data_IF_326487663245
#
_entry.id   IF_326487663245
#
_cell.length_a   1.000
_cell.length_b   1.000
_cell.length_c   1.000
_cell.angle_alpha   90.00
_cell.angle_beta   90.00
_cell.angle_gamma   90.00
#
_symmetry.space_group_name_H-M   'P 1'
#
loop_
_entity.id
_entity.type
_entity.pdbx_description
1 polymer ?
#
# COMPACT_ATOMS: atom_id res chain seq x y z
N UNK A 1 -41.27 47.20 10.03
CA UNK A 1 -40.16 47.82 8.94
C UNK A 1 -38.80 47.12 9.46
N UNK A 2 -38.36 46.42 8.78
CA UNK A 2 -37.29 45.89 8.66
C UNK A 2 -36.80 45.84 7.37
N UNK A 3 -35.85 45.76 6.72
CA UNK A 3 -35.42 45.11 5.26
C UNK A 3 -34.70 44.00 5.16
N UNK A 4 -35.36 43.31 3.72
CA UNK A 4 -34.54 42.10 3.31
C UNK A 4 -33.38 42.41 2.74
N UNK A 5 -32.26 41.84 2.91
CA UNK A 5 -31.17 42.27 2.57
C UNK A 5 -30.96 41.33 1.19
N UNK A 6 -30.51 42.35 0.15
CA UNK A 6 -30.42 41.08 -0.82
C UNK A 6 -29.31 40.43 -1.02
N UNK A 7 -29.67 38.95 -1.03
CA UNK A 7 -28.15 37.96 -1.29
C UNK A 7 -27.90 38.58 -2.23
N UNK A 8 -26.75 39.25 -2.80
CA UNK A 8 -25.81 39.35 -4.16
C UNK A 8 -25.22 37.80 -4.89
N UNK A 9 -25.60 37.78 -5.89
CA UNK A 9 -25.08 36.60 -6.58
C UNK A 9 -23.55 36.56 -6.79
N UNK A 10 -22.92 35.34 -6.57
CA UNK A 10 -21.61 34.63 -6.43
C UNK A 10 -20.95 35.81 -7.99
N UNK A 11 -20.06 35.61 -7.78
CA UNK A 11 -18.73 36.22 -8.74
C UNK A 11 -18.46 35.29 -9.52
N UNK A 12 -19.25 35.10 -11.23
CA UNK A 12 -18.43 34.67 -11.82
C UNK A 12 -16.84 34.30 -12.02
N UNK A 13 -16.47 32.88 -11.66
CA UNK A 13 -15.04 32.63 -12.19
C UNK A 13 -14.85 33.04 -13.40
N UNK A 14 -13.69 33.25 -13.88
CA UNK A 14 -12.99 33.61 -15.29
C UNK A 14 -13.34 32.21 -15.77
N UNK A 15 -14.03 32.24 -17.30
CA UNK A 15 -13.97 30.75 -17.79
C UNK A 15 -12.35 31.02 -18.12
N UNK A 16 -11.75 29.90 -17.37
CA UNK A 16 -10.61 29.80 -17.99
C UNK A 16 -10.62 28.27 -18.95
N UNK A 17 -10.06 28.55 -20.02
CA UNK A 17 -9.76 27.21 -20.86
C UNK A 17 -8.94 26.30 -20.74
N UNK A 18 -9.23 25.02 -20.72
CA UNK A 18 -8.16 23.89 -20.68
C UNK A 18 -6.82 24.39 -21.25
N UNK A 19 -5.81 24.17 -20.80
CA UNK A 19 -4.47 24.49 -21.08
C UNK A 19 -3.81 23.17 -21.58
N UNK A 20 -4.47 21.87 -21.94
CA UNK A 20 -3.66 20.96 -22.98
C UNK A 20 -4.59 20.86 -23.98
N UNK A 21 -5.92 20.84 -24.32
CA UNK A 21 -6.79 20.52 -25.20
C UNK A 21 -7.54 21.99 -25.90
N UNK A 22 -7.39 23.28 -24.81
CA UNK A 22 -7.62 24.63 -25.59
C UNK A 22 -9.15 24.84 -25.92
N UNK A 23 -10.19 23.75 -25.94
CA UNK A 23 -11.31 23.81 -26.23
C UNK A 23 -12.58 23.43 -24.92
N UNK A 24 -12.28 22.90 -23.89
CA UNK A 24 -13.32 23.00 -22.93
C UNK A 24 -12.73 23.81 -21.95
N UNK A 25 -13.48 24.36 -20.98
CA UNK A 25 -13.25 25.06 -19.66
C UNK A 25 -12.53 23.89 -18.59
N UNK A 26 -11.76 24.68 -18.05
CA UNK A 26 -10.76 24.47 -16.72
C UNK A 26 -11.62 24.02 -15.93
N UNK A 27 -11.78 23.17 -15.13
CA UNK A 27 -12.69 22.55 -13.83
C UNK A 27 -11.84 22.28 -13.16
N UNK A 28 -10.70 21.98 -12.89
CA UNK A 28 -9.20 20.94 -12.61
C UNK A 28 -8.27 21.30 -12.75
N UNK A 29 -7.09 20.96 -11.72
CA UNK A 29 -5.80 21.46 -11.49
C UNK A 29 -4.99 20.14 -11.77
N UNK A 30 -4.06 20.33 -12.72
CA UNK A 30 -2.74 19.29 -12.31
C UNK A 30 -1.70 20.05 -11.57
N UNK A 31 -1.30 19.85 -10.53
CA UNK A 31 -0.70 20.85 -9.91
C UNK A 31 -0.56 22.31 -9.85
N UNK A 32 0.31 23.16 -11.41
CA UNK A 32 0.03 24.33 -11.44
C UNK A 32 -0.70 24.53 -12.84
N UNK A 33 -0.96 23.31 -13.49
CA UNK A 33 -2.17 23.61 -14.88
C UNK A 33 -3.78 23.42 -14.24
N UNK A 34 -4.25 24.44 -14.86
CA UNK A 34 -5.63 24.24 -15.28
C UNK A 34 -6.08 23.76 -16.38
N UNK A 35 -6.96 22.46 -16.14
CA UNK A 35 -7.51 21.40 -17.20
C UNK A 35 -8.88 21.04 -17.11
N UNK A 36 -9.59 20.64 -18.22
CA UNK A 36 -10.64 19.63 -18.24
C UNK A 36 -10.72 18.55 -17.48
N UNK A 37 -11.61 17.97 -17.18
CA UNK A 37 -12.17 16.77 -16.41
C UNK A 37 -11.19 15.83 -17.66
N UNK A 38 -11.42 15.81 -19.26
CA UNK A 38 -11.10 14.36 -19.87
C UNK A 38 -9.67 14.73 -20.34
N UNK A 39 -9.23 15.87 -20.24
CA UNK A 39 -7.66 15.66 -19.97
C UNK A 39 -7.16 15.46 -18.82
N UNK A 40 -7.63 15.84 -17.47
CA UNK A 40 -7.66 15.36 -15.78
C UNK A 40 -7.18 13.68 -15.87
N UNK A 41 -8.26 12.96 -16.55
CA UNK A 41 -8.91 11.62 -16.34
C UNK A 41 -7.81 11.00 -17.59
N UNK A 42 -7.33 11.44 -18.55
CA UNK A 42 -6.39 10.87 -19.35
C UNK A 42 -5.04 11.19 -19.08
N UNK A 43 -4.85 12.16 -17.91
CA UNK A 43 -3.78 12.32 -17.31
C UNK A 43 -3.26 11.09 -16.18
N UNK A 44 -3.89 10.79 -15.34
CA UNK A 44 -4.27 9.94 -14.58
C UNK A 44 -3.93 8.50 -15.21
N UNK A 45 -4.91 8.47 -16.02
CA UNK A 45 -4.79 6.56 -16.88
C UNK A 45 -3.29 6.61 -17.64
N UNK A 46 -3.22 7.55 -18.35
CA UNK A 46 -1.81 7.51 -18.76
C UNK A 46 -0.29 7.28 -18.26
N UNK A 47 -0.13 7.96 -16.71
CA UNK A 47 0.73 8.15 -16.39
C UNK A 47 0.91 6.35 -15.32
N UNK A 48 -0.12 6.33 -15.03
CA UNK A 48 -0.55 4.68 -14.18
C UNK A 48 -0.31 3.78 -15.49
N UNK A 49 -0.61 3.80 -16.93
CA UNK A 49 -0.42 2.63 -17.58
C UNK A 49 1.42 2.82 -18.26
N UNK A 50 1.77 4.04 -18.29
CA UNK A 50 2.98 4.29 -18.35
C UNK A 50 3.84 3.19 -17.78
N UNK A 51 3.79 2.89 -16.66
CA UNK A 51 4.77 2.18 -15.49
C UNK A 51 3.81 0.44 -15.63
N UNK A 52 3.20 0.48 -16.37
CA UNK A 52 2.90 -0.94 -17.26
C UNK A 52 3.61 -1.64 -18.37
N UNK A 53 4.09 -0.68 -19.27
CA UNK A 53 4.68 -0.48 -20.07
C UNK A 53 6.44 -2.06 -19.99
N UNK A 54 6.58 -2.34 -18.85
CA UNK A 54 7.85 -3.18 -18.23
C UNK A 54 6.98 -4.55 -18.67
N UNK A 55 5.35 -4.87 -18.25
CA UNK A 55 4.98 -5.95 -19.10
C UNK A 55 4.68 -6.13 -20.70
N UNK A 56 4.95 -5.06 -21.21
CA UNK A 56 4.56 -5.11 -22.77
C UNK A 56 5.85 -6.01 -23.53
N UNK A 57 6.91 -6.15 -22.38
CA UNK A 57 8.01 -6.35 -23.54
C UNK A 57 8.31 -7.74 -23.54
N UNK A 58 7.76 -8.36 -22.44
CA UNK A 58 7.96 -10.19 -22.60
C UNK A 58 7.33 -10.48 -23.47
N UNK A 59 7.40 -10.42 -24.78
CA UNK A 59 6.81 -11.07 -26.05
C UNK A 59 7.12 -12.34 -26.28
N UNK A 60 7.99 -13.34 -25.80
CA UNK A 60 8.36 -14.55 -25.91
C UNK A 60 7.86 -15.50 -25.10
N UNK A 61 6.95 -14.94 -24.03
CA UNK A 61 5.67 -16.01 -23.25
C UNK A 61 4.81 -15.45 -24.40
N UNK A 62 3.83 -17.35 -24.50
CA UNK A 62 2.58 -16.88 -25.08
C UNK A 62 1.64 -17.02 -24.12
N UNK A 63 1.73 -17.05 -23.02
CA UNK A 63 0.75 -17.19 -21.65
C UNK A 63 1.23 -15.42 -21.22
N UNK A 64 0.05 -14.66 -20.86
CA UNK A 64 -0.11 -13.46 -20.12
C UNK A 64 0.55 -13.90 -18.28
N UNK A 65 1.34 -12.74 -18.12
CA UNK A 65 2.08 -12.99 -16.80
C UNK A 65 0.45 -12.58 -15.69
N UNK A 66 0.64 -13.58 -14.91
CA UNK A 66 -0.56 -13.32 -13.66
C UNK A 66 0.62 -12.01 -12.90
N UNK A 67 -0.65 -11.08 -12.19
CA UNK A 67 -0.25 -10.23 -11.44
C UNK A 67 -1.13 -9.92 -10.37
N UNK A 68 -0.81 -9.65 -9.11
CA UNK A 68 -1.70 -9.59 -7.99
C UNK A 68 -2.04 -8.07 -7.89
N UNK A 69 -3.21 -7.92 -7.47
CA UNK A 69 -3.97 -6.84 -7.37
C UNK A 69 -4.70 -6.32 -5.95
N UNK A 70 -4.38 -6.10 -4.35
CA UNK A 70 -4.85 -5.91 -3.64
C UNK A 70 -5.81 -5.22 -3.58
N UNK A 71 -7.27 -4.70 -3.22
CA UNK A 71 -8.42 -4.17 -3.59
C UNK A 71 -8.65 -4.18 -2.11
N UNK A 72 -8.29 -2.46 -1.41
CA UNK A 72 -8.81 -2.42 -0.16
C UNK A 72 -10.09 -1.56 0.14
N UNK A 73 -11.23 -1.79 -1.71
CA UNK A 73 -11.94 -0.68 -1.53
C UNK A 73 -11.46 0.66 -1.40
N UNK A 74 -10.51 1.34 -0.58
CA UNK A 74 -10.26 2.67 -1.15
C UNK A 74 -9.55 3.00 -2.22
N UNK A 75 -9.78 4.82 -2.10
CA UNK A 75 -9.66 5.70 -3.51
C UNK A 75 -8.40 4.70 -4.30
N UNK A 76 -7.22 4.72 -4.05
CA UNK A 76 -6.04 4.47 -4.85
C UNK A 76 -6.21 3.13 -5.44
N UNK A 77 -6.74 1.78 -4.94
CA UNK A 77 -6.86 0.57 -5.28
C UNK A 77 -7.68 0.16 -6.15
N UNK A 78 -9.00 1.43 -6.03
CA UNK A 78 -10.11 1.05 -6.95
C UNK A 78 -9.94 1.59 -8.13
N UNK A 79 -9.56 2.83 -8.24
CA UNK A 79 -9.14 3.58 -9.27
C UNK A 79 -7.66 2.63 -10.07
N UNK A 80 -6.97 2.27 -9.48
CA UNK A 80 -5.55 0.83 -10.25
C UNK A 80 -6.54 0.70 -10.67
N UNK A 81 -7.48 -0.44 -10.38
CA UNK A 81 -8.30 -1.67 -10.60
C UNK A 81 -8.81 -1.02 -12.05
N UNK A 82 -10.15 0.28 -11.96
CA UNK A 82 -10.53 0.77 -13.22
C UNK A 82 -9.36 1.25 -13.86
N UNK A 83 -8.49 1.89 -13.77
CA UNK A 83 -7.32 2.27 -15.01
C UNK A 83 -6.82 1.13 -15.45
N UNK A 84 -6.37 0.15 -15.36
CA UNK A 84 -5.67 -1.45 -15.61
C UNK A 84 -7.29 -1.88 -16.62
N UNK A 85 -8.02 -2.48 -15.96
CA UNK A 85 -9.64 -2.66 -16.57
C UNK A 85 -9.88 -1.92 -18.52
N UNK A 86 -9.72 -0.87 -18.18
CA UNK A 86 -9.84 -0.08 -19.26
C UNK A 86 -8.60 -0.34 -20.21
N UNK A 87 -7.41 -0.37 -19.80
CA UNK A 87 -5.93 -0.67 -20.76
C UNK A 87 -5.76 -2.28 -21.40
N UNK A 88 -6.66 -2.88 -19.90
CA UNK A 88 -6.50 -4.17 -20.60
C UNK A 88 -7.81 -4.38 -21.95
N UNK A 89 -8.46 -3.82 -21.66
CA UNK A 89 -10.10 -3.91 -23.00
C UNK A 89 -9.17 -3.40 -24.35
N UNK A 90 -8.81 -2.00 -24.22
CA UNK A 90 -8.19 -1.61 -25.34
C UNK A 90 -6.98 -2.49 -25.89
N UNK A 91 -6.36 -2.87 -25.18
CA UNK A 91 -5.42 -4.11 -25.39
C UNK A 91 -6.01 -5.32 -26.66
N UNK A 92 -6.78 -5.47 -25.73
CA UNK A 92 -7.95 -6.70 -26.46
C UNK A 92 -8.61 -5.85 -27.51
N UNK A 93 -8.88 -5.01 -27.52
CA UNK A 93 -9.83 -4.69 -29.09
C UNK A 93 -8.92 -4.41 -30.19
N UNK A 94 -7.75 -3.86 -29.81
CA UNK A 94 -6.76 -3.39 -30.85
C UNK A 94 -5.62 -4.59 -31.01
N UNK A 95 -5.25 -5.62 -30.09
CA UNK A 95 -4.50 -6.31 -30.45
C UNK A 95 -5.01 -7.75 -30.59
N UNK A 96 -6.19 -8.11 -29.74
CA UNK A 96 -6.35 -9.46 -30.07
C UNK A 96 -5.39 -9.95 -28.36
N UNK A 97 -5.15 -9.66 -27.58
CA UNK A 97 -4.26 -9.98 -26.72
C UNK A 97 -4.19 -9.24 -25.90
N UNK A 98 -3.81 -9.80 -24.87
CA UNK A 98 -3.80 -8.49 -23.05
C UNK A 98 -2.42 -9.34 -22.81
N UNK A 99 -1.18 -8.31 -22.50
CA UNK A 99 -0.06 -8.22 -21.82
C UNK A 99 0.01 -9.06 -20.50
N UNK A 100 -1.02 -8.57 -19.61
CA UNK A 100 -1.19 -9.69 -18.32
C UNK A 100 -2.34 -9.92 -17.78
N UNK A 101 -2.77 -10.84 -17.06
CA UNK A 101 -3.69 -11.10 -16.12
C UNK A 101 -3.35 -10.26 -14.92
N UNK A 102 -4.97 -10.36 -14.06
CA UNK A 102 -5.32 -9.87 -13.25
C UNK A 102 -5.57 -10.87 -11.97
N UNK A 103 -5.02 -11.04 -10.63
CA UNK A 103 -5.64 -11.84 -9.78
C UNK A 103 -5.78 -10.72 -8.49
N UNK A 104 -7.28 -9.77 -8.71
CA UNK A 104 -7.65 -9.08 -8.05
C UNK A 104 -7.75 -10.00 -6.28
N UNK A 105 -7.03 -9.35 -5.28
CA UNK A 105 -8.00 -9.85 -3.80
C UNK A 105 -7.65 -8.78 -2.77
N UNK A 106 -8.93 -9.10 -2.15
CA UNK A 106 -9.50 -8.15 -0.99
C UNK A 106 -8.78 -9.05 0.30
N UNK A 107 -8.52 -8.16 1.42
CA UNK A 107 -7.62 -8.59 2.73
C UNK A 107 -8.86 -8.47 3.56
N UNK A 108 -9.75 -8.58 4.40
CA UNK A 108 -10.52 -8.21 5.27
C UNK A 108 -9.77 -8.17 6.51
N UNK A 109 -9.40 -7.24 6.76
CA UNK A 109 -9.29 -6.36 7.68
C UNK A 109 -10.25 -6.56 9.57
N UNK A 110 -11.46 -6.25 9.31
CA UNK A 110 -12.38 -6.28 10.31
C UNK A 110 -12.96 -8.02 10.90
N UNK A 111 -13.34 -7.58 11.64
CA UNK A 111 -13.03 -8.76 13.27
C UNK A 111 -14.97 -9.29 13.09
N UNK A 112 -15.76 -8.71 12.53
CA UNK A 112 -16.82 -8.64 13.12
C UNK A 112 -17.79 -9.59 11.58
N UNK A 113 -18.74 -10.02 11.86
CA UNK A 113 -19.52 -10.88 10.87
C UNK A 113 -20.37 -9.65 10.10
N UNK A 114 -20.42 -8.74 10.37
CA UNK A 114 -21.33 -7.69 9.81
C UNK A 114 -20.67 -6.91 8.60
N UNK A 115 -19.28 -6.46 9.09
CA UNK A 115 -18.26 -5.81 8.02
C UNK A 115 -17.99 -6.87 7.01
N UNK A 116 -17.51 -8.12 7.31
CA UNK A 116 -17.43 -8.99 6.49
C UNK A 116 -18.57 -9.17 5.23
N UNK A 117 -19.66 -9.14 5.55
CA UNK A 117 -20.87 -9.13 4.90
C UNK A 117 -21.08 -7.70 3.93
N UNK A 118 -20.64 -6.95 4.66
CA UNK A 118 -20.47 -5.70 4.09
C UNK A 118 -19.29 -5.55 2.50
N UNK A 119 -18.45 -5.97 3.23
CA UNK A 119 -17.27 -6.31 2.16
C UNK A 119 -17.01 -7.16 1.13
N UNK A 120 -17.83 -8.31 1.29
CA UNK A 120 -18.15 -9.40 0.69
C UNK A 120 -19.35 -8.91 -0.66
N UNK A 121 -20.16 -8.23 -0.30
CA UNK A 121 -21.50 -7.34 -0.97
C UNK A 121 -20.75 -6.46 -2.12
N UNK A 122 -19.54 -5.88 -1.57
CA UNK A 122 -18.89 -4.30 -2.46
C UNK A 122 -18.06 -4.86 -2.75
N UNK A 123 -17.45 -6.74 -2.58
CA UNK A 123 -16.49 -7.22 -3.78
C UNK A 123 -17.71 -7.69 -4.82
N UNK A 124 -18.39 -8.22 -4.34
CA UNK A 124 -19.51 -8.33 -5.72
C UNK A 124 -19.93 -7.45 -6.73
N UNK A 125 -20.09 -5.91 -6.09
CA UNK A 125 -20.65 -4.86 -6.80
C UNK A 125 -18.82 -4.46 -7.92
N UNK A 126 -17.44 -5.30 -7.50
CA UNK A 126 -16.29 -5.24 -8.45
C UNK A 126 -16.31 -6.52 -9.46
N UNK A 127 -16.83 -7.52 -9.07
CA UNK A 127 -16.93 -8.56 -9.98
C UNK A 127 -17.85 -8.26 -11.05
N UNK A 128 -19.43 -7.46 -10.58
CA UNK A 128 -19.77 -7.51 -11.55
C UNK A 128 -19.67 -5.98 -12.53
N UNK A 129 -18.89 -5.07 -12.20
CA UNK A 129 -18.49 -4.25 -12.78
C UNK A 129 -17.10 -4.13 -13.58
N UNK A 130 -16.53 -5.22 -13.41
CA UNK A 130 -15.20 -5.72 -14.06
C UNK A 130 -15.20 -7.26 -14.15
N UNK A 131 -15.33 -8.05 -14.61
CA UNK A 131 -16.00 -9.20 -14.92
C UNK A 131 -14.46 -10.16 -15.55
N UNK A 132 -13.86 -9.33 -16.19
CA UNK A 132 -12.44 -10.18 -16.81
C UNK A 132 -11.42 -10.48 -15.72
N UNK A 133 -11.62 -9.80 -14.75
CA UNK A 133 -10.20 -10.54 -13.96
C UNK A 133 -10.80 -11.70 -12.93
N UNK A 134 -9.94 -12.39 -11.85
CA UNK A 134 -10.45 -13.21 -10.56
C UNK A 134 -10.09 -12.33 -9.92
N UNK A 135 -10.88 -13.06 -8.77
CA UNK A 135 -11.39 -12.29 -7.23
C UNK A 135 -11.21 -13.54 -6.07
N UNK A 136 -10.56 -12.88 -5.45
CA UNK A 136 -10.50 -13.68 -3.81
C UNK A 136 -10.41 -12.75 -2.91
N UNK A 137 -11.04 -13.39 -1.79
CA UNK A 137 -11.38 -13.03 -0.30
C UNK A 137 -10.74 -13.28 0.58
N UNK A 138 -9.85 -13.02 1.64
CA UNK A 138 -8.83 -13.32 2.48
C UNK A 138 -9.34 -12.73 3.87
N UNK A 139 -9.29 -13.79 4.91
CA UNK A 139 -9.39 -12.54 6.67
C UNK A 139 -7.50 -12.58 6.90
N UNK A 140 -7.79 -11.47 7.44
CA UNK A 140 -6.23 -11.30 7.80
C UNK A 140 -5.82 -11.80 8.83
N UNK A 141 -6.63 -12.68 9.22
CA UNK A 141 -5.96 -14.09 10.84
C UNK A 141 -5.38 -14.89 10.58
N UNK A 142 -5.88 -15.16 8.78
CA UNK A 142 -4.90 -16.32 7.92
C UNK A 142 -3.45 -16.42 8.05
N UNK A 143 -2.86 -14.86 8.08
CA UNK A 143 -1.42 -14.08 8.50
C UNK A 143 -1.16 -15.72 9.64
N UNK A 144 -1.81 -15.88 10.71
CA UNK A 144 -1.37 -16.71 11.78
C UNK A 144 -0.64 -17.77 10.97
N UNK A 145 -1.27 -18.20 10.30
CA UNK A 145 -0.93 -20.01 9.82
C UNK A 145 0.37 -20.10 9.28
N UNK A 146 1.15 -18.71 8.44
CA UNK A 146 2.23 -18.98 7.23
C UNK A 146 2.89 -19.61 7.58
N UNK A 147 3.81 -20.04 6.82
CA UNK A 147 5.16 -21.30 6.68
C UNK A 147 6.12 -19.93 6.81
N UNK A 148 6.09 -19.78 8.25
CA UNK A 148 7.80 -18.60 8.05
C UNK A 148 7.26 -17.82 9.42
N UNK A 149 6.48 -17.62 10.36
CA UNK A 149 6.40 -17.27 11.19
C UNK A 149 6.15 -17.93 12.22
N UNK A 150 7.36 -17.74 13.13
CA UNK A 150 7.39 -19.22 14.42
C UNK A 150 7.65 -18.41 16.18
N UNK A 151 5.72 -17.91 15.96
CA UNK A 151 5.61 -17.53 17.19
C UNK A 151 5.08 -18.00 18.25
N UNK A 152 5.61 -19.17 18.08
CA UNK A 152 5.95 -19.25 19.80
C UNK A 152 7.87 -18.98 20.05
N UNK A 153 8.55 -18.96 19.00
CA UNK A 153 10.16 -18.16 19.05
C UNK A 153 10.26 -16.76 19.89
N UNK A 154 8.75 -16.33 19.20
CA UNK A 154 7.87 -14.90 19.54
C UNK A 154 7.77 -14.41 20.88
N UNK A 155 7.65 -15.90 21.96
CA UNK A 155 6.73 -15.72 22.84
C UNK A 155 5.49 -15.36 22.81
N UNK A 156 4.67 -15.64 21.60
CA UNK A 156 3.21 -15.82 21.36
C UNK A 156 3.02 -16.95 21.06
N UNK A 157 2.54 -17.32 22.75
CA UNK A 157 1.71 -18.92 22.73
C UNK A 157 0.56 -18.78 22.19
N UNK A 158 -0.31 -20.31 22.64
CA UNK A 158 -1.65 -19.85 22.18
C UNK A 158 -1.95 -19.08 20.44
N UNK A 159 -0.85 -19.77 20.10
CA UNK A 159 -1.85 -19.04 18.10
C UNK A 159 -2.20 -20.49 17.71
N UNK A 160 -3.80 -20.21 17.12
CA UNK A 160 -4.11 -21.52 16.29
C UNK A 160 -3.09 -22.48 15.26
N UNK A 161 -2.47 -23.27 15.78
CA UNK A 161 -1.87 -24.30 14.93
C UNK A 161 -2.72 -24.98 13.63
N UNK A 162 -1.91 -25.59 12.67
CA UNK A 162 -2.35 -25.71 11.16
C UNK A 162 -3.71 -26.68 11.75
N UNK A 163 -3.69 -27.04 12.63
CA UNK A 163 -4.95 -27.94 12.19
C UNK A 163 -6.62 -27.31 12.81
N UNK A 164 -6.55 -26.25 13.28
CA UNK A 164 -7.67 -25.56 13.43
C UNK A 164 -7.37 -23.84 12.81
N UNK A 165 -8.71 -23.34 11.91
CA UNK A 165 -8.37 -22.32 11.30
C UNK A 165 -8.36 -21.18 11.96
N UNK A 166 -7.52 -20.54 11.94
CA UNK A 166 -7.48 -19.49 12.71
C UNK A 166 -8.62 -18.32 12.65
N UNK A 167 -8.85 -17.53 13.77
CA UNK A 167 -10.35 -16.54 13.98
C UNK A 167 -9.82 -15.09 13.99
N UNK A 168 -10.77 -14.49 13.88
CA UNK A 168 -10.49 -13.32 14.21
C UNK A 168 -10.05 -12.76 15.69
N UNK A 169 -10.67 -13.00 16.51
CA UNK A 169 -10.12 -13.16 17.92
C UNK A 169 -8.99 -13.62 18.50
N UNK A 170 -8.66 -14.35 17.86
CA UNK A 170 -6.98 -14.82 18.06
C UNK A 170 -5.91 -13.69 17.69
N UNK A 171 -6.45 -12.91 16.18
CA UNK A 171 -5.44 -12.17 15.89
C UNK A 171 -6.17 -10.58 16.80
N UNK A 172 -6.98 -10.79 17.08
CA UNK A 172 -7.49 -9.31 18.09
C UNK A 172 -6.43 -9.86 19.44
N UNK A 173 -6.34 -10.66 20.14
CA UNK A 173 -5.39 -11.53 21.34
C UNK A 173 -3.99 -10.77 20.88
N UNK A 174 -3.66 -11.05 19.69
CA UNK A 174 -2.27 -10.98 19.09
C UNK A 174 -1.78 -9.57 19.71
N UNK A 175 -2.67 -8.70 18.28
CA UNK A 175 -2.71 -7.11 18.86
C UNK A 175 -2.95 -6.82 19.64
N UNK A 176 -3.56 -7.21 20.48
CA UNK A 176 -4.20 -6.55 22.54
C UNK A 176 -2.86 -6.15 22.78
N UNK A 177 -2.10 -7.36 22.57
CA UNK A 177 -0.58 -7.90 23.54
C UNK A 177 0.32 -6.76 22.96
N UNK A 178 0.51 -6.24 22.04
CA UNK A 178 1.01 -5.06 21.54
C UNK A 178 1.10 -3.79 22.63
N UNK A 179 2.36 -3.20 23.17
CA UNK A 179 2.52 -2.04 23.87
C UNK A 179 2.29 -0.97 23.74
N UNK A 180 2.00 -0.39 22.27
CA UNK A 180 1.38 0.99 21.68
C UNK A 180 0.68 0.82 20.55
N UNK A 181 0.37 1.46 20.46
CA UNK A 181 -0.82 2.02 18.93
C UNK A 181 0.03 2.01 17.76
N UNK A 182 0.94 2.30 17.49
CA UNK A 182 2.24 1.96 16.38
C UNK A 182 2.15 0.86 16.61
N UNK A 183 2.75 0.12 17.07
CA UNK A 183 3.28 -1.56 17.45
C UNK A 183 2.19 -2.06 17.02
N UNK A 184 1.15 -2.15 17.24
CA UNK A 184 -0.16 -2.35 16.97
C UNK A 184 -0.57 -2.50 15.68
N UNK A 185 -0.58 -1.41 14.63
CA UNK A 185 -0.69 -1.07 13.45
C UNK A 185 0.61 -1.07 12.69
N UNK A 186 1.55 -1.39 13.34
CA UNK A 186 2.82 -2.08 12.37
C UNK A 186 2.78 -3.52 12.16
N UNK A 187 2.15 -4.37 13.21
CA UNK A 187 1.93 -5.73 13.30
C UNK A 187 0.93 -5.95 11.85
N UNK A 188 -0.48 -5.37 11.99
CA UNK A 188 -1.28 -5.92 11.37
C UNK A 188 -0.67 -5.45 9.83
N UNK A 189 0.05 -4.06 9.79
CA UNK A 189 0.37 -4.11 8.34
C UNK A 189 1.86 -4.84 7.75
N UNK A 190 2.26 -5.49 8.55
CA UNK A 190 3.25 -6.11 8.47
C UNK A 190 2.48 -7.76 8.19
N UNK A 191 2.04 -8.11 9.04
CA UNK A 191 0.79 -9.43 8.53
C UNK A 191 -0.04 -9.03 7.31
N UNK A 192 -1.09 -8.28 7.11
CA UNK A 192 -0.86 -8.09 5.77
C UNK A 192 -0.16 -7.98 4.17
N UNK A 193 1.28 -7.45 4.30
CA UNK A 193 1.90 -7.67 3.67
C UNK A 193 2.62 -9.07 3.66
N UNK A 194 2.74 -9.75 4.78
CA UNK A 194 2.86 -11.28 4.26
C UNK A 194 1.99 -11.87 3.82
N UNK A 195 0.89 -12.12 4.02
CA UNK A 195 -0.50 -12.29 3.70
C UNK A 195 -0.73 -12.22 2.18
N UNK A 196 -0.32 -10.98 1.54
CA UNK A 196 -0.76 -10.62 0.37
C UNK A 196 0.71 -11.33 -0.81
N UNK A 197 2.00 -11.74 0.02
CA UNK A 197 2.91 -12.38 -0.85
C UNK A 197 2.82 -13.63 -1.00
N UNK A 198 2.19 -13.88 0.00
CA UNK A 198 2.03 -15.58 0.43
C UNK A 198 0.68 -15.95 -0.91
N UNK A 199 0.00 -15.24 -0.80
CA UNK A 199 -1.79 -15.45 -1.58
C UNK A 199 -0.72 -15.25 -3.25
N UNK A 200 -0.25 -14.20 -3.69
CA UNK A 200 0.39 -13.70 -4.80
C UNK A 200 1.38 -15.06 -4.81
N UNK A 201 1.97 -15.43 -4.32
CA UNK A 201 2.32 -17.23 -4.71
C UNK A 201 1.73 -18.83 -4.88
N UNK A 202 0.10 -18.49 -3.90
CA UNK A 202 -0.48 -19.06 -4.31
C UNK A 202 -1.11 -19.08 -5.28
N UNK A 203 -1.21 -18.24 -6.15
CA UNK A 203 -1.69 -17.96 -6.94
C UNK A 203 -0.64 -17.83 -8.43
N UNK A 204 0.14 -18.39 -8.25
CA UNK A 204 2.19 -18.27 -9.14
C UNK A 204 1.68 -16.51 -10.24
N UNK A 205 1.79 -15.96 -9.08
CA UNK A 205 1.51 -14.26 -9.61
C UNK A 205 3.23 -13.79 -9.50
N UNK A 206 3.68 -13.21 -10.78
CA UNK A 206 5.00 -12.82 -10.72
C UNK A 206 5.27 -11.41 -10.03
N UNK A 207 4.04 -10.74 -10.05
CA UNK A 207 4.23 -9.49 -8.86
C UNK A 207 3.05 -8.72 -8.63
N UNK A 208 3.08 -8.02 -7.17
CA UNK A 208 1.98 -7.36 -7.20
C UNK A 208 2.06 -6.07 -7.56
N UNK A 209 1.01 -5.54 -7.33
CA UNK A 209 0.18 -4.26 -7.99
C UNK A 209 -0.19 -3.70 -7.04
N UNK A 210 0.78 -2.62 -6.31
CA UNK A 210 0.45 -1.44 -5.03
C UNK A 210 -0.20 -0.71 -5.29
N UNK A 211 -1.14 0.06 -5.36
CA UNK A 211 -2.01 1.50 -4.90
C UNK A 211 -1.19 2.35 -4.38
N UNK A 212 -0.24 2.58 -4.13
CA UNK A 212 0.37 3.27 -3.57
C UNK A 212 0.45 4.69 -4.34
N UNK A 213 0.56 5.83 -4.20
CA UNK A 213 0.61 7.17 -4.69
C UNK A 213 1.71 8.09 -4.32
N UNK A 214 2.34 9.02 -5.12
CA UNK A 214 3.57 9.43 -4.96
C UNK A 214 3.18 9.48 -3.32
N UNK A 215 2.23 10.53 -2.78
CA UNK A 215 2.24 10.62 -1.48
C UNK A 215 2.43 9.79 -0.43
N UNK A 216 1.45 8.21 -0.26
CA UNK A 216 1.39 7.09 0.03
C UNK A 216 3.13 6.79 -0.17
N UNK A 217 3.59 6.84 -0.93
CA UNK A 217 5.60 6.38 -0.60
C UNK A 217 5.99 7.35 -0.34
N UNK A 218 5.83 8.58 -0.14
CA UNK A 218 6.45 9.65 0.74
C UNK A 218 6.33 9.41 2.12
N UNK A 219 5.02 9.22 2.54
CA UNK A 219 4.83 8.51 3.49
C UNK A 219 4.93 7.35 4.08
N UNK A 220 5.10 6.09 3.84
CA UNK A 220 5.58 5.22 3.57
C UNK A 220 7.11 4.60 3.63
N UNK A 221 8.10 6.01 3.14
CA UNK A 221 9.08 5.96 3.38
C UNK A 221 9.82 6.97 4.36
N UNK A 222 8.91 7.68 5.04
CA UNK A 222 9.41 7.98 6.27
C UNK A 222 9.02 7.56 7.49
N UNK A 223 7.66 6.76 7.32
CA UNK A 223 7.23 5.79 8.54
C UNK A 223 8.21 4.08 8.81
N UNK A 224 8.41 3.99 7.45
CA UNK A 224 9.35 2.48 7.59
C UNK A 224 11.00 2.92 8.22
N UNK A 225 11.14 4.50 7.88
CA UNK A 225 12.36 5.10 8.84
C UNK A 225 12.25 5.19 10.30
N UNK A 226 11.50 5.70 10.09
CA UNK A 226 11.10 6.29 12.11
C UNK A 226 10.87 4.52 12.30
N UNK A 227 10.23 3.73 12.00
CA UNK A 227 10.11 2.34 12.83
C UNK A 227 11.64 1.84 12.70
N UNK A 228 12.42 2.44 11.77
CA UNK A 228 13.90 1.73 12.19
C UNK A 228 13.80 -0.05 10.76
N UNK A 229 13.21 0.76 10.05
CA UNK A 229 13.25 -0.47 9.24
C UNK A 229 14.07 0.30 7.38
N UNK A 230 14.66 1.46 7.56
CA UNK A 230 15.62 1.98 6.39
C UNK A 230 16.34 0.80 5.83
N UNK A 231 16.71 -0.03 6.39
CA UNK A 231 17.27 -1.04 5.43
C UNK A 231 16.47 -1.86 4.38
N UNK A 232 15.46 -1.29 4.73
CA UNK A 232 14.30 -2.32 3.74
C UNK A 232 13.52 -1.60 2.58
N UNK A 233 13.72 0.00 2.68
CA UNK A 233 13.35 0.70 1.72
C UNK A 233 13.48 0.79 0.34
N UNK A 234 14.39 -0.01 0.07
CA UNK A 234 15.17 0.30 -2.15
C UNK A 234 13.74 -1.18 -2.13
N UNK A 235 13.09 -2.29 -1.41
CA UNK A 235 12.08 -2.82 -1.46
C UNK A 235 10.62 -2.62 -1.80
N UNK A 236 10.53 -1.83 -0.76
CA UNK A 236 9.40 -1.53 -0.19
C UNK A 236 8.49 -0.02 -0.77
N UNK A 237 9.44 0.66 -1.41
CA UNK A 237 9.05 1.74 -2.00
C UNK A 237 9.50 1.94 -3.67
N UNK A 238 10.34 1.14 -3.97
CA UNK A 238 10.96 1.41 -5.58
C UNK A 238 10.23 0.14 -6.09
N UNK A 239 9.98 0.06 -7.77
CA UNK A 239 9.68 -0.99 -8.49
C UNK A 239 10.44 -1.44 -9.05
N UNK A 240 10.28 -3.08 -8.65
CA UNK A 240 11.71 -4.36 -8.88
C UNK A 240 11.17 -5.71 -8.15
N UNK A 241 12.70 -6.36 -8.44
CA UNK A 241 12.39 -7.56 -7.48
C UNK A 241 12.20 -7.19 -6.27
N UNK A 242 11.88 -7.83 -5.13
CA UNK A 242 11.64 -8.20 -3.58
C UNK A 242 12.18 -9.43 -3.35
N UNK A 243 12.68 -9.54 -2.28
CA UNK A 243 13.26 -10.56 -1.15
C UNK A 243 12.31 -11.71 -1.13
N UNK A 244 11.05 -11.57 -1.61
CA UNK A 244 9.95 -12.85 -1.48
C UNK A 244 10.04 -13.67 -3.02
N UNK A 245 10.74 -13.15 -3.53
CA UNK A 245 10.90 -13.84 -4.81
C UNK A 245 10.48 -13.27 -5.81
N UNK A 246 8.68 -12.33 -5.79
CA UNK A 246 7.81 -11.29 -6.03
C UNK A 246 8.38 -10.17 -6.81
N UNK A 247 7.78 -9.71 -7.94
CA UNK A 247 8.07 -8.28 -8.39
C UNK A 247 7.40 -7.61 -7.33
N UNK A 248 7.73 -6.02 -6.73
CA UNK A 248 6.65 -4.96 -6.47
C UNK A 248 6.58 -3.95 -7.50
N UNK A 249 5.34 -3.44 -7.39
CA UNK A 249 5.25 -3.06 -8.19
C UNK A 249 4.59 -1.40 -8.17
N UNK A 250 4.44 -0.38 -8.69
CA UNK A 250 3.56 0.73 -7.92
C UNK A 250 3.20 1.67 -9.08
N UNK A 251 2.01 1.17 -9.98
CA UNK A 251 1.30 1.99 -11.01
C UNK A 251 1.44 3.11 -10.55
N UNK A 252 0.71 3.18 -9.48
CA UNK A 252 0.22 5.18 -9.05
C UNK A 252 0.96 6.22 -8.45
N UNK A 253 2.45 5.50 -8.77
CA UNK A 253 3.75 6.57 -8.26
C UNK A 253 3.48 7.78 -8.58
N UNK A 254 3.51 7.85 -9.53
CA UNK A 254 3.67 9.42 -10.21
C UNK A 254 1.99 10.11 -10.28
N UNK A 255 0.97 9.79 -9.09
CA UNK A 255 -0.07 10.48 -9.08
C UNK A 255 -0.35 11.11 -7.44
N UNK A 256 -0.40 12.08 -7.60
CA UNK A 256 -0.65 12.47 -5.94
C UNK A 256 -1.98 11.79 -5.12
N UNK A 257 -2.13 11.68 -3.97
CA UNK A 257 -3.03 11.30 -3.43
C UNK A 257 -4.47 12.45 -3.58
N UNK A 258 -4.24 13.42 -3.70
CA UNK A 258 -5.55 14.93 -4.68
C UNK A 258 -5.96 14.13 -5.61
N UNK A 259 -5.05 13.63 -6.51
CA UNK A 259 -5.17 13.43 -7.99
C UNK A 259 -5.97 12.22 -7.99
N UNK A 260 -5.92 11.23 -7.38
CA UNK A 260 -6.65 10.15 -6.91
C UNK A 260 -7.62 10.64 -6.28
N UNK A 261 -7.90 11.14 -5.48
CA UNK A 261 -9.39 11.41 -5.14
C UNK A 261 -10.43 11.90 -5.81
N UNK A 262 -9.53 12.89 -6.68
CA UNK A 262 -10.60 14.00 -7.84
C UNK A 262 -10.69 13.09 -8.69
N UNK A 263 -10.12 11.90 -9.19
CA UNK A 263 -10.10 11.12 -10.35
C UNK A 263 -11.37 9.94 -9.85
N UNK A 264 -11.35 9.88 -8.47
CA UNK A 264 -11.90 8.64 -7.77
C UNK A 264 -13.63 9.28 -7.50
N UNK A 265 -13.64 10.69 -7.65
CA UNK A 265 -15.18 11.10 -6.96
C UNK A 265 -15.77 11.56 -8.88
N UNK A 266 -14.89 11.54 -9.37
CA UNK A 266 -15.64 12.30 -10.77
C UNK A 266 -15.50 11.13 -11.94
N UNK A 267 -15.28 10.46 -12.09
CA UNK A 267 -15.39 9.52 -12.74
C UNK A 267 -15.80 8.10 -12.30
N UNK A 268 -17.04 8.15 -13.11
CA UNK A 268 -18.01 6.87 -13.26
C UNK A 268 -17.33 5.58 -13.55
N UNK A 269 -17.45 4.51 -13.02
CA UNK A 269 -18.46 4.41 -11.97
C UNK A 269 -17.76 4.36 -10.37
N UNK A 270 -16.86 4.64 -10.50
CA UNK A 270 -16.17 4.29 -9.26
C UNK A 270 -16.42 5.60 -7.74
N UNK A 271 -17.16 6.53 -8.33
CA UNK A 271 -18.01 6.88 -6.55
C UNK A 271 -19.06 5.84 -6.18
N UNK A 272 -19.66 5.20 -6.54
CA UNK A 272 -20.42 3.70 -6.40
C UNK A 272 -19.51 3.08 -5.68
N UNK A 273 -18.53 2.69 -6.08
CA UNK A 273 -17.68 1.70 -5.60
C UNK A 273 -16.77 1.87 -4.47
N UNK A 274 -16.36 3.38 -4.48
CA UNK A 274 -15.11 4.03 -3.72
C UNK A 274 -15.39 4.16 -1.99
N UNK A 275 -14.88 3.52 -1.41
CA UNK A 275 -14.95 3.85 0.49
C UNK A 275 -14.31 4.54 0.72
N UNK A 276 -14.80 5.81 0.84
CA UNK A 276 -13.64 7.15 1.07
C UNK A 276 -14.25 7.26 2.89
N UNK A 277 -13.03 7.01 3.32
CA UNK A 277 -12.56 6.91 4.71
C UNK A 277 -12.22 8.30 5.12
N UNK A 278 -13.36 8.81 5.46
CA UNK A 278 -12.99 9.87 6.74
C UNK A 278 -11.61 10.22 7.20
N UNK A 279 -10.93 11.22 6.88
CA UNK A 279 -10.04 11.44 7.18
C UNK A 279 -9.65 11.62 8.93
N UNK A 280 -8.81 10.82 9.67
CA UNK A 280 -8.90 11.10 10.74
C UNK A 280 -8.84 12.16 11.50
N UNK A 281 -9.82 12.73 12.15
CA UNK A 281 -10.72 13.76 12.56
C UNK A 281 -9.70 14.62 13.60
N UNK A 282 -8.89 14.95 13.42
CA UNK A 282 -7.93 15.66 14.34
C UNK A 282 -7.14 14.34 15.17
N UNK A 283 -6.04 14.38 14.79
CA UNK A 283 -5.46 13.34 15.70
C UNK A 283 -5.13 13.93 17.38
N UNK A 284 -5.64 12.31 18.02
CA UNK A 284 -6.20 12.76 19.49
C UNK A 284 -5.19 13.43 19.90
N UNK A 285 -5.74 14.21 20.84
CA UNK A 285 -4.97 14.67 21.76
C UNK A 285 -3.79 14.19 22.54
N UNK A 286 -4.28 12.93 22.99
CA UNK A 286 -3.73 11.55 23.97
C UNK A 286 -2.73 10.92 22.41
N UNK A 287 -1.74 11.53 22.92
CA UNK A 287 -0.53 10.71 22.17
C UNK A 287 -0.20 9.45 22.28
N UNK A 288 -1.07 8.62 23.22
CA UNK A 288 -1.36 7.35 23.12
C UNK A 288 -1.98 6.02 22.28
N UNK A 289 -2.73 6.91 21.73
CA UNK A 289 -3.63 6.36 20.80
C UNK A 289 -3.39 6.34 19.13
N UNK A 290 -2.40 7.71 19.07
CA UNK A 290 -1.91 8.30 17.60
C UNK A 290 -0.40 7.65 17.47
N UNK A 291 -0.80 7.00 16.22
CA UNK A 291 0.35 5.77 15.81
C UNK A 291 1.25 7.23 14.42
N UNK A 292 2.84 6.54 14.34
CA UNK A 292 4.04 7.25 13.75
C UNK A 292 2.73 7.44 11.94
N UNK A 293 2.77 6.31 11.48
CA UNK A 293 1.56 6.13 11.01
C UNK A 293 0.45 7.66 10.10
N UNK A 294 -0.43 8.22 11.35
CA UNK A 294 -1.03 9.07 11.79
C UNK A 294 -0.23 10.13 11.50
N UNK A 295 0.69 10.40 12.38
CA UNK A 295 1.35 11.81 11.84
C UNK A 295 1.89 11.67 11.09
N UNK A 296 3.06 10.66 10.26
CA UNK A 296 3.17 10.77 9.08
C UNK A 296 2.03 10.64 7.29
N UNK A 297 1.00 10.66 7.76
CA UNK A 297 0.26 10.60 6.98
C UNK A 297 -0.75 12.17 7.03
N UNK A 298 -0.66 12.92 8.32
CA UNK A 298 -0.83 13.87 8.57
C UNK A 298 -0.15 15.18 7.75
N UNK A 299 1.43 15.08 7.81
CA UNK A 299 2.31 15.44 7.81
C UNK A 299 2.20 15.65 6.14
N UNK A 300 2.14 14.38 5.46
CA UNK A 300 1.97 14.75 3.81
C UNK A 300 0.55 15.10 3.35
N UNK A 301 -0.30 15.32 3.88
CA UNK A 301 -1.58 15.89 3.66
C UNK A 301 -1.17 17.22 3.36
N UNK A 302 -0.73 17.51 4.35
CA UNK A 302 -0.29 19.48 4.76
C UNK A 302 0.52 20.01 4.00
N UNK A 303 2.02 19.28 3.89
CA UNK A 303 3.25 19.27 2.67
C UNK A 303 2.58 19.65 1.49
N UNK A 304 1.52 18.02 0.99
CA UNK A 304 1.04 18.10 -0.43
C UNK A 304 0.32 18.87 -0.61
N UNK A 305 -0.26 20.07 -0.15
CA UNK A 305 -1.13 21.12 0.02
C UNK A 305 -0.22 22.05 -0.85
N UNK A 306 0.72 22.48 -0.02
CA UNK A 306 1.68 23.84 -0.43
C UNK A 306 2.74 23.56 -1.25
N UNK A 307 3.20 22.40 -1.00
CA UNK A 307 4.83 21.95 -1.51
C UNK A 307 4.75 20.36 -2.26
N UNK A 308 3.98 20.20 -3.24
CA UNK A 308 3.74 19.08 -3.89
C UNK A 308 5.34 18.53 -4.44
N UNK A 309 6.24 19.57 -4.70
CA UNK A 309 7.62 19.20 -5.04
C UNK A 309 8.22 18.08 -3.87
N UNK A 310 8.21 18.63 -2.35
CA UNK A 310 9.00 18.00 -1.48
C UNK A 310 8.53 16.23 -2.07
N UNK A 311 6.93 16.05 -2.04
CA UNK A 311 6.42 14.81 -1.59
C UNK A 311 7.41 14.02 -2.90
N UNK A 312 7.20 14.61 -3.92
CA UNK A 312 7.89 14.04 -4.83
C UNK A 312 9.31 14.07 -4.92
N UNK A 313 10.18 14.85 -4.54
CA UNK A 313 11.72 14.92 -3.76
C UNK A 313 12.19 13.64 -2.90
N UNK A 314 11.30 13.56 -2.13
CA UNK A 314 11.32 12.16 -0.98
C UNK A 314 11.38 10.45 -2.04
N UNK A 315 10.01 10.33 -2.59
CA UNK A 315 9.96 9.60 -3.43
C UNK A 315 11.41 9.54 -4.59
N UNK A 316 11.59 10.25 -4.84
CA UNK A 316 12.75 10.67 -5.57
C UNK A 316 14.26 9.98 -5.52
N UNK A 317 14.46 10.65 -4.14
CA UNK A 317 15.24 10.30 -3.31
C UNK A 317 15.45 9.02 -2.60
N UNK A 318 14.52 8.34 -2.15
CA UNK A 318 14.08 6.97 -1.92
C UNK A 318 14.69 5.97 -3.10
N UNK A 319 14.16 6.12 -3.98
CA UNK A 319 14.03 5.17 -5.33
C UNK A 319 15.88 5.41 -5.81
N UNK A 320 16.75 5.72 -4.92
CA UNK A 320 18.64 5.81 -5.05
C UNK A 320 19.10 5.00 -4.11
N UNK A 321 18.13 4.70 -2.85
CA UNK A 321 18.53 3.76 -2.06
C UNK A 321 18.62 2.12 -2.62
N UNK A 322 19.84 1.87 -2.45
CA UNK A 322 20.40 -0.11 -3.37
C UNK A 322 20.25 -0.89 -2.13
N UNK A 323 19.93 -2.20 -2.14
CA UNK A 323 19.74 -3.27 -1.08
C UNK A 323 21.33 -3.29 -0.55
N UNK A 324 21.95 -3.57 0.80
CA UNK A 324 23.19 -4.23 0.99
C UNK A 324 23.28 -5.41 0.28
N UNK A 325 24.48 -5.86 -0.91
CA UNK A 325 24.49 -6.45 -1.10
C UNK A 325 25.91 -7.40 -0.41
N UNK A 326 26.02 -7.36 0.52
CA UNK A 326 27.51 -7.40 0.76
C UNK A 326 27.85 -9.03 2.06
N UNK A 327 26.91 -9.10 2.68
CA UNK A 327 26.48 -9.76 3.45
C UNK A 327 25.66 -11.29 3.82
N UNK A 328 26.19 -12.25 4.39
CA UNK A 328 24.95 -13.32 4.50
C UNK A 328 23.71 -12.69 5.27
N UNK A 329 22.64 -12.70 4.59
CA UNK A 329 21.46 -12.60 5.00
C UNK A 329 20.05 -13.91 5.66
N UNK A 330 19.79 -13.56 6.54
CA UNK A 330 18.79 -14.06 7.36
C UNK A 330 17.23 -13.47 7.03
N UNK A 331 16.34 -14.16 6.85
CA UNK A 331 14.92 -13.41 6.94
C UNK A 331 14.92 -13.45 8.53
N UNK A 332 13.94 -12.11 8.19
CA UNK A 332 13.47 -11.56 9.48
C UNK A 332 12.56 -12.44 10.12
N UNK A 333 12.02 -13.46 11.40
CA UNK A 333 11.22 -14.24 11.48
C UNK A 333 9.64 -13.58 11.36
N UNK A 334 9.48 -12.09 11.36
CA UNK A 334 7.87 -11.89 11.24
C UNK A 334 7.58 -11.24 10.14
N UNK A 335 8.67 -10.25 9.64
CA UNK A 335 8.44 -9.67 8.31
C UNK A 335 9.07 -10.18 6.91
N UNK A 336 9.72 -11.23 6.73
CA UNK A 336 10.78 -12.27 6.29
C UNK A 336 11.50 -11.07 5.14
N UNK A 337 12.30 -10.19 5.74
CA UNK A 337 12.71 -9.42 4.89
C UNK A 337 14.07 -9.30 5.49
N UNK A 338 15.50 -9.85 4.51
CA UNK A 338 16.58 -9.65 4.67
C UNK A 338 17.36 -8.57 5.31
N UNK A 339 18.25 -9.20 6.78
CA UNK A 339 18.49 -8.90 7.93
C UNK A 339 19.94 -9.05 7.80
N UNK A 340 20.97 -8.25 6.98
CA UNK A 340 22.33 -8.70 7.55
C UNK A 340 22.54 -8.93 8.70
N UNK A 341 23.50 -10.06 8.68
CA UNK A 341 24.57 -10.33 9.79
C UNK A 341 24.88 -9.31 10.63
N UNK A 342 24.80 -9.27 11.89
CA UNK A 342 24.99 -7.99 13.26
C UNK A 342 24.09 -7.27 13.39
N UNK A 343 23.02 -6.95 12.80
CA UNK A 343 21.99 -5.55 12.76
C UNK A 343 20.69 -5.83 12.85
N UNK A 344 20.68 -7.36 13.71
CA UNK A 344 19.60 -8.07 14.37
C UNK A 344 19.17 -7.39 15.86
N UNK A 345 17.69 -7.26 16.10
CA UNK A 345 17.52 -6.69 16.98
C UNK A 345 17.84 -4.89 17.73
N UNK A 346 17.81 -4.64 19.21
CA UNK A 346 17.75 -3.22 19.32
C UNK A 346 19.76 -2.99 19.46
N UNK A 347 20.16 -4.07 19.41
CA UNK A 347 21.60 -3.98 19.86
C UNK A 347 22.92 -3.83 18.41
N UNK A 348 22.26 -3.79 17.76
CA UNK A 348 23.01 -3.73 16.21
C UNK A 348 22.57 -1.89 15.88
N UNK A 349 21.71 -1.31 16.20
CA UNK A 349 21.33 -0.35 15.90
C UNK A 349 21.38 0.79 17.19
N UNK A 350 22.02 0.26 18.10
CA UNK A 350 22.84 1.40 19.43
C UNK A 350 24.32 2.11 18.28
N UNK A 351 24.45 2.91 19.17
CA UNK A 351 25.50 3.69 18.43
C UNK A 351 26.99 3.16 18.09
N UNK A 352 27.37 1.70 18.58
CA UNK A 352 28.12 1.02 18.64
C UNK A 352 27.75 -0.01 17.86
N UNK A 353 28.03 0.24 15.86
CA UNK A 353 27.61 -0.87 15.39
C UNK A 353 28.97 -1.63 15.20
N UNK A 354 29.29 -2.04 16.33
CA UNK A 354 30.33 -3.16 16.50
C UNK A 354 29.93 -4.58 16.32
N UNK A 355 30.07 -5.18 15.27
CA UNK A 355 29.95 -6.69 15.04
C UNK A 355 30.41 -7.40 15.89
N UNK A 356 31.84 -7.08 16.62
CA UNK A 356 32.86 -7.93 17.62
C UNK A 356 32.44 -8.01 19.02
N UNK A 357 31.50 -7.14 19.45
CA UNK A 357 30.79 -6.81 20.73
C UNK A 357 30.02 -8.27 21.35
N UNK A 358 29.56 -9.07 20.57
CA UNK A 358 28.21 -9.81 20.59
C UNK A 358 28.77 -10.96 21.43
N UNK A 359 28.28 -11.27 22.69
CA UNK A 359 28.74 -12.56 23.14
C UNK A 359 28.20 -14.07 21.69
N UNK A 360 28.81 -14.91 22.03
CA UNK A 360 28.29 -15.63 20.75
C UNK A 360 27.11 -15.96 20.79
N UNK A 361 26.56 -16.96 19.59
CA UNK A 361 25.11 -17.25 19.58
C UNK A 361 24.94 -18.40 20.03
N UNK A 362 25.62 -19.03 21.21
CA UNK A 362 25.00 -20.14 22.09
C UNK A 362 24.00 -20.20 23.10
N UNK A 363 23.91 -18.75 24.01
CA UNK A 363 23.33 -19.05 24.73
C UNK A 363 21.88 -18.44 24.51
N UNK A 364 21.27 -18.53 23.05
CA UNK A 364 20.17 -17.67 22.87
C UNK A 364 19.04 -18.73 21.87
N UNK A 365 18.16 -19.47 22.33
CA UNK A 365 17.86 -21.32 22.32
C UNK A 365 16.57 -20.76 21.11
N UNK A 366 16.62 -19.34 20.50
CA UNK A 366 16.00 -19.20 19.31
C UNK A 366 16.21 -18.57 17.92
N UNK A 367 16.47 -19.79 17.07
CA UNK A 367 17.59 -19.37 15.41
C UNK A 367 16.50 -18.21 14.98
N UNK A 368 16.01 -17.56 15.62
CA UNK A 368 14.85 -16.54 14.79
C UNK A 368 15.54 -15.17 14.88
N UNK A 369 15.75 -14.99 13.46
CA UNK A 369 16.61 -13.65 13.72
C UNK A 369 14.87 -12.43 13.29
N UNK A 370 15.46 -11.25 14.12
CA UNK A 370 14.20 -10.55 14.07
C UNK A 370 15.14 -8.96 13.45
N UNK A 371 14.46 -7.86 12.44
CA UNK A 371 14.97 -6.79 12.42
C UNK A 371 14.19 -5.99 13.57
N UNK A 372 15.78 -4.65 13.57
CA UNK A 372 14.93 -3.74 14.77
C UNK A 372 13.49 -3.42 14.65
N UNK A 373 13.17 -3.23 13.77
CA UNK A 373 11.46 -2.46 13.11
C UNK A 373 10.37 -3.59 14.21
N UNK A 374 10.75 -5.05 13.27
CA UNK A 374 9.64 -6.03 14.12
C UNK A 374 10.21 -6.58 15.26
N UNK A 375 11.50 -6.00 15.82
CA UNK A 375 12.04 -6.30 17.65
C UNK A 375 11.21 -5.18 18.19
N UNK A 376 10.89 -3.99 18.24
CA UNK A 376 10.33 -3.04 18.46
C UNK A 376 8.86 -3.17 18.46
N UNK A 377 8.08 -3.28 17.28
CA UNK A 377 6.99 -3.47 17.25
C UNK A 377 6.39 -4.95 18.23
N UNK A 378 7.07 -5.86 18.63
CA UNK A 378 6.74 -6.69 19.41
C UNK A 378 7.31 -6.58 20.72
N UNK A 379 8.23 -6.08 21.35
CA UNK A 379 8.75 -5.64 22.21
C UNK A 379 8.61 -4.33 23.39
N UNK A 380 8.00 -3.49 22.55
CA UNK A 380 8.26 -2.29 23.34
C UNK A 380 9.51 -1.40 22.56
#
# INVERSE_FOLDING_TARGET
>A
MANPEAVLPSAEQPNVLCKRCAESNATLQIRSESVCQKCFSQYVKTKAVKRMETYKGKRSSKVPQKLLLPLSFGPSSSCLLHILDGHLQTQQERMNRVSYELSVVHIDLYLDDADREASAALLQKYKDQYPRHSYSSYGLQEALQLEGIDWASLGISDVPTQSTEASSLDLQNIVSTMSSATSRADIVSTLLNRLLVDVAKRNECESILFGDTTTRLAEKTLTETAKGRGFSLPWQVSDGPSPYGLGFNYPLRDILKKEIMTFSSSTTPLPELVVYREPPSHISASSKSTTIDDLMAQYFESVEENFPSIVANVVRTSSKLKPSTDHVSKGCGICGLPVAEGTDGIYGWGGDQNPDSRPSREDISSNTVLCYGCSRSING
#
